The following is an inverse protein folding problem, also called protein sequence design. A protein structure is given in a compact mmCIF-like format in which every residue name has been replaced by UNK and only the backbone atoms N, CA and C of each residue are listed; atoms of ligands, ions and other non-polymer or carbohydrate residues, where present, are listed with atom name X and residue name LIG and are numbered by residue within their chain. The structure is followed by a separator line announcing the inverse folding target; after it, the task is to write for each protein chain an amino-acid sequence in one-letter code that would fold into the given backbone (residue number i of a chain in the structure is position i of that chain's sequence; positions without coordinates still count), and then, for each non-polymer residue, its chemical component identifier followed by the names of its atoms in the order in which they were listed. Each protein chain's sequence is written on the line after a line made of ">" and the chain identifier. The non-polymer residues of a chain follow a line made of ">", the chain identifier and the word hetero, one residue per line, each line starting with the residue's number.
data_IF_779544969461
#
_entry.id   IF_779544969461
#
_cell.length_a   1.000
_cell.length_b   1.000
_cell.length_c   1.000
_cell.angle_alpha   90.00
_cell.angle_beta   90.00
_cell.angle_gamma   90.00
#
_symmetry.space_group_name_H-M   'P 1'
#
loop_
_entity.id
_entity.type
_entity.pdbx_description
1 polymer ?
#
# COMPACT_ATOMS: atom_id res chain seq x y z
N UNK A 1 -27.47 -25.29 -14.44
CA UNK A 1 -27.42 -24.16 -15.54
C UNK A 1 -26.17 -23.07 -15.14
N UNK A 2 -25.37 -22.68 -14.98
CA UNK A 2 -24.81 -22.16 -14.73
C UNK A 2 -24.66 -20.17 -15.39
N UNK A 3 -24.54 -18.80 -14.90
CA UNK A 3 -24.25 -18.62 -15.59
C UNK A 3 -23.00 -17.39 -14.90
N UNK A 4 -22.69 -16.61 -16.41
CA UNK A 4 -21.27 -15.54 -16.07
C UNK A 4 -21.66 -14.46 -16.64
N UNK A 5 -21.33 -13.25 -15.73
CA UNK A 5 -21.15 -12.17 -16.24
C UNK A 5 -20.65 -11.61 -17.26
N UNK A 6 -20.25 -12.34 -18.23
CA UNK A 6 -18.79 -12.29 -19.23
C UNK A 6 -19.62 -11.64 -20.35
N UNK A 7 -20.67 -12.14 -20.74
CA UNK A 7 -21.44 -11.50 -21.58
C UNK A 7 -22.00 -9.95 -21.79
N UNK A 8 -21.44 -9.35 -23.25
CA UNK A 8 -22.29 -7.86 -23.32
C UNK A 8 -23.45 -8.22 -24.00
N UNK A 9 -24.47 -7.21 -23.59
CA UNK A 9 -25.75 -7.18 -24.54
C UNK A 9 -25.40 -7.62 -25.91
N UNK A 10 -24.33 -7.18 -26.92
CA UNK A 10 -24.24 -7.42 -28.03
C UNK A 10 -23.30 -8.49 -28.65
N UNK A 11 -22.85 -9.15 -27.38
CA UNK A 11 -21.94 -9.75 -27.44
C UNK A 11 -22.50 -11.51 -28.32
N UNK A 12 -21.69 -12.08 -29.92
CA UNK A 12 -22.50 -13.01 -30.08
C UNK A 12 -21.38 -14.46 -29.34
N UNK A 13 -22.24 -15.43 -29.10
CA UNK A 13 -21.54 -16.67 -28.71
C UNK A 13 -20.19 -17.19 -29.50
N UNK A 14 -19.47 -16.73 -30.68
CA UNK A 14 -18.92 -17.47 -30.97
C UNK A 14 -17.35 -16.52 -30.44
N UNK A 15 -17.34 -15.33 -30.03
CA UNK A 15 -16.65 -14.88 -28.99
C UNK A 15 -16.14 -15.81 -28.12
N UNK A 16 -16.85 -16.76 -27.40
CA UNK A 16 -16.47 -17.45 -26.42
C UNK A 16 -15.95 -18.96 -26.96
N UNK A 17 -15.04 -19.48 -26.35
CA UNK A 17 -15.10 -20.55 -26.43
C UNK A 17 -15.08 -21.94 -25.22
N UNK A 18 -15.56 -23.06 -25.29
CA UNK A 18 -15.78 -24.12 -23.91
C UNK A 18 -15.10 -25.48 -24.38
N UNK A 19 -13.74 -25.63 -23.73
CA UNK A 19 -13.37 -26.78 -23.53
C UNK A 19 -13.19 -27.49 -22.56
N UNK A 20 -13.27 -28.94 -23.14
CA UNK A 20 -12.92 -30.09 -21.97
C UNK A 20 -11.51 -30.71 -21.92
N UNK A 21 -11.06 -30.41 -20.73
CA UNK A 21 -9.77 -31.17 -20.10
C UNK A 21 -9.80 -32.34 -19.42
N UNK A 22 -8.63 -33.40 -20.23
CA UNK A 22 -7.86 -34.42 -19.58
C UNK A 22 -6.87 -34.24 -19.80
N UNK A 23 -6.44 -34.58 -18.40
CA UNK A 23 -5.32 -34.41 -17.50
C UNK A 23 -4.28 -33.14 -17.61
N UNK A 24 -4.85 -32.02 -17.82
CA UNK A 24 -4.64 -30.64 -18.70
C UNK A 24 -4.16 -30.29 -19.91
N UNK A 25 -4.78 -31.78 -20.72
CA UNK A 25 -4.83 -31.23 -22.44
C UNK A 25 -6.11 -31.07 -22.54
N UNK A 26 -6.20 -30.16 -23.88
CA UNK A 26 -7.53 -29.75 -23.81
C UNK A 26 -7.75 -31.00 -25.11
N UNK A 27 -9.08 -31.92 -24.77
CA UNK A 27 -9.85 -32.72 -25.38
C UNK A 27 -10.83 -32.47 -26.63
N UNK A 28 -12.14 -31.63 -25.83
CA UNK A 28 -12.45 -31.53 -27.09
C UNK A 28 -13.55 -30.14 -26.76
N UNK A 29 -14.12 -29.23 -28.15
CA UNK A 29 -14.84 -28.43 -27.87
C UNK A 29 -16.33 -28.28 -27.68
N UNK A 30 -16.92 -27.64 -26.57
CA UNK A 30 -18.65 -27.91 -25.77
C UNK A 30 -19.15 -26.75 -26.68
N UNK A 31 -19.13 -25.94 -27.27
CA UNK A 31 -19.76 -25.18 -28.01
C UNK A 31 -21.57 -24.77 -27.81
N UNK A 32 -21.77 -26.14 -28.02
CA UNK A 32 -23.36 -26.15 -27.84
C UNK A 32 -23.86 -26.07 -26.65
N UNK A 33 -22.98 -25.67 -25.80
CA UNK A 33 -23.39 -25.65 -24.44
C UNK A 33 -23.99 -23.71 -24.26
N UNK A 34 -23.17 -23.02 -24.69
CA UNK A 34 -22.98 -21.85 -24.24
C UNK A 34 -23.98 -20.80 -25.04
N UNK A 35 -24.59 -20.10 -24.39
CA UNK A 35 -26.26 -19.19 -25.06
C UNK A 35 -26.02 -17.95 -23.96
N UNK A 36 -25.91 -17.08 -25.04
CA UNK A 36 -26.18 -15.42 -24.12
C UNK A 36 -27.28 -15.28 -24.38
N UNK A 37 -27.47 -14.56 -22.68
CA UNK A 37 -29.21 -14.55 -22.47
C UNK A 37 -29.21 -13.17 -21.32
N UNK A 38 -29.41 -11.82 -22.48
CA UNK A 38 -29.42 -10.51 -21.91
C UNK A 38 -28.35 -10.06 -20.89
N UNK A 39 -27.52 -10.28 -21.15
CA UNK A 39 -25.87 -9.59 -20.79
C UNK A 39 -25.18 -10.96 -20.42
N UNK A 40 -26.12 -12.16 -19.95
CA UNK A 40 -24.91 -13.34 -19.13
C UNK A 40 -24.53 -14.60 -20.29
N UNK A 41 -23.74 -14.88 -19.65
CA UNK A 41 -23.02 -15.81 -20.55
C UNK A 41 -23.71 -16.95 -19.84
N UNK A 42 -24.86 -18.00 -20.58
CA UNK A 42 -25.30 -19.00 -19.54
C UNK A 42 -24.75 -20.63 -20.16
N UNK A 43 -24.28 -21.12 -19.19
CA UNK A 43 -23.76 -22.99 -19.65
C UNK A 43 -24.59 -23.57 -19.49
N UNK A 44 -25.25 -24.33 -19.92
CA UNK A 44 -26.38 -25.48 -20.35
C UNK A 44 -25.12 -26.59 -19.05
N UNK A 45 -26.19 -27.69 -18.72
CA UNK A 45 -25.52 -28.90 -17.73
C UNK A 45 -24.01 -29.18 -18.79
N UNK A 46 -23.04 -29.63 -17.85
CA UNK A 46 -21.90 -30.42 -18.18
C UNK A 46 -21.91 -31.22 -17.58
N UNK A 47 -21.19 -32.49 -18.50
CA UNK A 47 -20.74 -33.89 -17.42
C UNK A 47 -19.76 -33.28 -16.75
N UNK A 48 -19.43 -34.25 -15.54
CA UNK A 48 -18.63 -34.22 -15.06
C UNK A 48 -16.90 -34.32 -15.79
N UNK A 49 -15.98 -33.15 -15.44
CA UNK A 49 -14.92 -32.87 -15.49
C UNK A 49 -14.54 -31.61 -15.59
N UNK A 50 -12.92 -31.49 -16.33
CA UNK A 50 -12.17 -30.09 -15.98
C UNK A 50 -12.56 -29.29 -17.03
N UNK A 51 -13.17 -27.97 -17.44
CA UNK A 51 -13.32 -27.53 -18.44
C UNK A 51 -12.47 -26.02 -18.25
N UNK A 52 -12.28 -25.27 -19.45
CA UNK A 52 -11.73 -23.93 -19.71
C UNK A 52 -12.92 -23.37 -20.26
N UNK A 53 -13.03 -22.37 -20.09
CA UNK A 53 -14.35 -21.14 -20.96
C UNK A 53 -13.45 -19.96 -21.36
N UNK A 54 -12.89 -19.74 -23.35
CA UNK A 54 -12.27 -18.63 -22.83
C UNK A 54 -13.01 -17.47 -23.61
N UNK A 55 -12.32 -16.23 -23.08
CA UNK A 55 -13.43 -14.82 -23.61
C UNK A 55 -12.08 -14.44 -25.12
N UNK A 56 -12.18 -14.27 -25.88
CA UNK A 56 -11.75 -14.12 -27.21
C UNK A 56 -11.45 -12.61 -27.28
N UNK A 57 -12.23 -11.80 -26.65
CA UNK A 57 -12.52 -10.13 -27.01
C UNK A 57 -11.65 -9.84 -25.14
N UNK A 58 -11.81 -9.97 -24.31
CA UNK A 58 -11.18 -9.81 -22.97
C UNK A 58 -9.98 -10.39 -23.25
N UNK A 59 -9.49 -11.51 -23.64
CA UNK A 59 -8.56 -12.69 -22.88
C UNK A 59 -8.49 -13.43 -21.64
N UNK A 60 -9.87 -13.21 -21.07
CA UNK A 60 -9.69 -13.97 -19.92
C UNK A 60 -10.22 -15.40 -20.13
N UNK A 61 -9.76 -16.41 -19.20
CA UNK A 61 -9.73 -17.55 -18.85
C UNK A 61 -10.78 -18.08 -17.67
N UNK A 62 -11.74 -18.79 -17.80
CA UNK A 62 -12.19 -19.12 -16.95
C UNK A 62 -12.76 -20.74 -16.36
N UNK A 63 -11.65 -21.23 -15.18
CA UNK A 63 -11.75 -22.87 -15.17
C UNK A 63 -13.48 -22.86 -14.58
N UNK A 64 -13.60 -24.32 -14.68
CA UNK A 64 -15.17 -24.22 -14.75
C UNK A 64 -15.08 -25.83 -14.54
N UNK A 65 -15.16 -26.73 -13.18
CA UNK A 65 -15.15 -27.59 -12.57
C UNK A 65 -16.05 -28.30 -12.21
N UNK A 66 -16.32 -29.71 -12.48
CA UNK A 66 -18.13 -30.27 -12.91
C UNK A 66 -17.28 -31.27 -11.72
N UNK A 67 -18.39 -31.51 -10.88
CA UNK A 67 -18.59 -32.98 -9.88
C UNK A 67 -19.48 -33.88 -10.04
N UNK A 68 -19.28 -35.02 -9.77
CA UNK A 68 -20.06 -36.27 -10.22
C UNK A 68 -21.05 -36.68 -8.31
N UNK A 69 -20.89 -35.29 -7.35
CA UNK A 69 -21.60 -36.03 -6.51
C UNK A 69 -22.64 -34.27 -5.84
N UNK A 70 -23.64 -34.91 -5.09
CA UNK A 70 -24.63 -33.96 -4.19
C UNK A 70 -23.03 -33.02 -3.62
N UNK A 71 -24.18 -31.61 -3.87
CA UNK A 71 -23.77 -30.71 -3.23
C UNK A 71 -23.68 -30.94 -1.68
N UNK A 72 -22.93 -30.76 -0.31
CA UNK A 72 -23.04 -30.90 1.23
C UNK A 72 -22.78 -29.56 1.69
N UNK A 73 -23.23 -28.65 1.94
CA UNK A 73 -22.91 -27.43 2.45
C UNK A 73 -22.08 -26.66 1.54
N UNK A 74 -22.28 -26.99 0.55
CA UNK A 74 -21.60 -25.71 -0.70
C UNK A 74 -20.13 -26.65 -0.91
N UNK A 75 -20.09 -27.77 -0.83
CA UNK A 75 -19.34 -28.42 -1.10
C UNK A 75 -19.67 -29.78 -1.91
N UNK A 76 -19.24 -30.11 -2.90
CA UNK A 76 -18.60 -31.48 -3.61
C UNK A 76 -17.88 -32.37 -3.55
N UNK A 77 -18.05 -33.66 -2.28
CA UNK A 77 -17.05 -34.47 -2.40
C UNK A 77 -17.19 -35.70 -3.22
N UNK A 78 -16.25 -35.72 -4.14
CA UNK A 78 -16.26 -36.96 -5.31
C UNK A 78 -14.77 -37.46 -4.91
N UNK A 79 -14.94 -38.63 -5.12
CA UNK A 79 -13.30 -39.86 -4.64
C UNK A 79 -12.42 -39.29 -4.58
N UNK A 80 -11.88 -38.42 -5.53
CA UNK A 80 -10.43 -38.02 -5.78
C UNK A 80 -10.56 -36.66 -5.73
N UNK A 81 -11.54 -35.79 -5.25
CA UNK A 81 -11.78 -34.30 -4.92
C UNK A 81 -12.77 -33.51 -4.57
N UNK A 82 -12.26 -32.67 -3.29
CA UNK A 82 -13.39 -31.71 -3.06
C UNK A 82 -13.23 -30.46 -3.50
N UNK A 83 -14.61 -29.85 -4.06
CA UNK A 83 -14.44 -28.66 -4.60
C UNK A 83 -15.84 -27.98 -4.17
N UNK A 84 -15.21 -26.66 -3.84
CA UNK A 84 -16.28 -25.78 -3.51
C UNK A 84 -17.15 -25.19 -4.47
N UNK A 85 -18.31 -25.23 -4.32
CA UNK A 85 -19.30 -24.55 -4.90
C UNK A 85 -19.31 -23.24 -4.79
N UNK A 86 -19.47 -22.38 -6.09
CA UNK A 86 -20.14 -20.65 -6.08
C UNK A 86 -21.45 -21.08 -5.08
N UNK A 87 -21.49 -20.41 -3.95
CA UNK A 87 -22.55 -19.83 -3.17
C UNK A 87 -23.26 -18.83 -3.82
N UNK A 88 -22.84 -18.48 -4.50
CA UNK A 88 -23.48 -17.02 -4.54
C UNK A 88 -24.23 -16.93 -6.44
N UNK A 89 -25.73 -16.24 -6.55
CA UNK A 89 -25.68 -15.93 -7.69
C UNK A 89 -24.70 -14.61 -8.66
N UNK A 90 -24.38 -14.95 -9.45
CA UNK A 90 -23.39 -13.90 -10.06
C UNK A 90 -24.31 -12.66 -10.45
N UNK A 91 -23.69 -11.98 -10.23
CA UNK A 91 -24.42 -10.21 -10.10
C UNK A 91 -24.15 -10.07 -11.66
N UNK A 92 -25.32 -9.44 -12.36
CA UNK A 92 -25.78 -9.51 -13.74
C UNK A 92 -26.34 -8.46 -13.90
N UNK A 93 -25.32 -7.22 -14.98
CA UNK A 93 -26.57 -6.56 -15.07
C UNK A 93 -27.52 -7.10 -17.21
N UNK A 94 -28.65 -7.03 -16.23
CA UNK A 94 -29.47 -7.48 -17.79
C UNK A 94 -30.06 -6.52 -18.59
N UNK A 95 -29.55 -5.11 -18.22
CA UNK A 95 -30.40 -4.66 -19.10
C UNK A 95 -29.94 -2.96 -18.47
N UNK A 96 -29.11 -2.21 -19.43
CA UNK A 96 -28.89 -1.06 -19.30
C UNK A 96 -29.16 -0.15 -20.53
N UNK A 97 -30.12 1.06 -20.31
CA UNK A 97 -30.81 2.18 -21.27
C UNK A 97 -31.55 2.97 -21.00
N UNK A 98 -31.22 4.51 -21.96
CA UNK A 98 -32.09 5.42 -21.57
C UNK A 98 -33.53 5.44 -22.47
N UNK A 99 -34.65 5.33 -21.68
CA UNK A 99 -36.20 5.73 -21.07
C UNK A 99 -36.46 6.67 -20.37
N UNK A 100 -37.66 7.53 -21.32
CA UNK A 100 -37.94 8.56 -20.95
C UNK A 100 -37.17 9.23 -20.38
N UNK A 101 -35.70 9.86 -21.02
CA UNK A 101 -34.73 10.93 -20.19
C UNK A 101 -34.22 10.10 -18.97
N UNK A 102 -34.45 8.78 -18.39
CA UNK A 102 -33.59 8.65 -17.05
C UNK A 102 -33.02 7.33 -17.91
N UNK A 103 -31.87 7.06 -17.39
CA UNK A 103 -30.97 5.10 -17.25
C UNK A 103 -31.80 4.53 -16.18
N UNK A 104 -32.22 3.49 -16.86
CA UNK A 104 -32.78 2.29 -16.63
C UNK A 104 -31.87 1.25 -15.99
N UNK A 105 -31.01 0.69 -14.95
CA UNK A 105 -30.43 -0.41 -14.93
C UNK A 105 -31.12 -1.36 -14.15
N UNK A 106 -30.97 -2.69 -14.88
CA UNK A 106 -31.84 -3.98 -14.25
C UNK A 106 -30.46 -4.61 -13.72
N UNK A 107 -30.70 -5.36 -12.48
CA UNK A 107 -29.53 -6.14 -11.86
C UNK A 107 -30.01 -7.44 -11.37
N UNK A 108 -29.65 -8.82 -12.26
CA UNK A 108 -30.02 -9.74 -11.32
C UNK A 108 -28.93 -10.32 -10.32
N UNK A 109 -29.07 -10.71 -9.47
CA UNK A 109 -28.16 -11.35 -8.16
C UNK A 109 -28.38 -10.14 -7.23
N UNK A 110 -28.82 -9.36 -7.27
CA UNK A 110 -28.66 -7.72 -6.60
C UNK A 110 -29.46 -8.29 -5.13
N UNK A 111 -28.91 -7.64 -3.89
CA UNK A 111 -29.16 -7.92 -2.64
C UNK A 111 -28.90 -6.26 -1.93
N UNK A 112 -28.82 -6.69 -0.70
CA UNK A 112 -28.80 -5.22 -0.12
C UNK A 112 -27.17 -4.86 0.02
N UNK A 113 -26.49 -5.43 -0.06
CA UNK A 113 -25.08 -5.19 -0.23
C UNK A 113 -24.58 -4.88 -1.28
N UNK A 114 -25.49 -4.98 -2.77
CA UNK A 114 -24.93 -4.17 -3.96
C UNK A 114 -24.96 -2.99 -4.36
N UNK A 115 -24.31 -2.09 -4.81
CA UNK A 115 -24.01 -0.64 -5.16
C UNK A 115 -23.85 -0.54 -6.57
N UNK A 116 -24.50 0.65 -7.41
CA UNK A 116 -24.42 0.78 -8.51
C UNK A 116 -23.60 1.91 -8.61
N UNK A 117 -23.01 2.50 -9.36
CA UNK A 117 -22.21 3.37 -9.71
C UNK A 117 -21.98 4.00 -10.72
N UNK A 118 -21.87 5.29 -11.79
CA UNK A 118 -22.18 5.84 -13.02
C UNK A 118 -20.82 6.21 -12.86
N UNK A 119 -20.07 6.36 -13.96
CA UNK A 119 -19.46 7.82 -14.01
C UNK A 119 -19.77 7.67 -16.13
N UNK A 120 -19.80 9.03 -16.33
CA UNK A 120 -20.07 9.39 -17.48
C UNK A 120 -18.76 10.30 -18.01
N UNK A 121 -18.45 9.97 -18.90
CA UNK A 121 -17.14 10.27 -19.92
C UNK A 121 -17.70 11.42 -21.25
N UNK A 122 -16.83 12.35 -21.35
CA UNK A 122 -16.75 13.18 -22.42
C UNK A 122 -16.18 12.36 -23.76
N UNK A 123 -15.69 11.32 -23.60
CA UNK A 123 -14.93 10.82 -24.44
C UNK A 123 -14.81 9.32 -23.78
N UNK A 124 -15.14 8.16 -24.93
CA UNK A 124 -14.79 6.95 -24.72
C UNK A 124 -13.37 6.46 -24.05
N UNK A 125 -13.35 5.92 -22.62
CA UNK A 125 -12.43 5.31 -22.01
C UNK A 125 -11.71 4.61 -22.43
N UNK A 126 -10.64 4.25 -22.93
CA UNK A 126 -9.84 3.02 -22.72
C UNK A 126 -9.25 2.06 -21.50
N UNK A 127 -9.92 2.57 -20.76
CA UNK A 127 -9.84 1.78 -19.41
C UNK A 127 -11.01 0.87 -19.09
N UNK A 128 -11.34 -0.23 -18.57
CA UNK A 128 -12.46 -1.02 -18.24
C UNK A 128 -12.37 -0.56 -16.48
N UNK A 129 -13.16 0.39 -16.33
CA UNK A 129 -13.70 0.97 -14.77
C UNK A 129 -13.79 -0.14 -14.08
N UNK A 130 -14.77 -1.40 -14.57
CA UNK A 130 -15.15 -2.41 -13.70
C UNK A 130 -13.88 -3.50 -13.15
N UNK A 131 -12.63 -3.73 -14.05
CA UNK A 131 -11.74 -4.02 -13.70
C UNK A 131 -11.20 -3.76 -12.73
N UNK A 132 -10.83 -2.12 -12.62
CA UNK A 132 -10.56 -1.21 -11.50
C UNK A 132 -10.86 -1.88 -10.19
N UNK A 133 -12.15 -1.63 -10.15
CA UNK A 133 -13.01 -2.12 -9.08
C UNK A 133 -13.30 -3.22 -8.77
N UNK A 134 -12.96 -4.57 -9.67
CA UNK A 134 -12.84 -5.96 -9.28
C UNK A 134 -11.82 -5.51 -8.01
N UNK A 135 -12.23 -6.27 -6.49
CA UNK A 135 -11.40 -6.98 -5.69
C UNK A 135 -11.40 -8.42 -6.20
N UNK A 136 -9.83 -8.65 -5.62
CA UNK A 136 -9.22 -9.54 -5.68
C UNK A 136 -10.36 -10.59 -4.86
N UNK A 137 -11.13 -11.54 -4.98
CA UNK A 137 -11.85 -12.69 -4.44
C UNK A 137 -10.92 -13.74 -4.52
N UNK A 138 -11.03 -14.61 -3.16
CA UNK A 138 -10.27 -15.90 -3.38
C UNK A 138 -10.76 -16.95 -4.21
N UNK A 139 -10.13 -17.79 -5.24
CA UNK A 139 -10.99 -18.60 -5.76
C UNK A 139 -11.00 -19.85 -5.01
N UNK A 140 -12.25 -20.38 -6.01
CA UNK A 140 -13.09 -21.66 -5.34
C UNK A 140 -12.32 -23.04 -4.90
N UNK A 141 -12.51 -23.06 -3.64
CA UNK A 141 -11.25 -24.29 -3.45
C UNK A 141 -11.73 -25.82 -4.13
N UNK A 142 -10.79 -25.99 -4.39
CA UNK A 142 -10.25 -27.18 -4.91
C UNK A 142 -9.21 -28.01 -4.23
N UNK A 143 -9.47 -29.34 -3.99
CA UNK A 143 -8.29 -29.95 -3.09
C UNK A 143 -8.79 -31.45 -3.53
N UNK A 144 -7.13 -31.94 -3.99
CA UNK A 144 -7.21 -33.37 -4.83
C UNK A 144 -7.05 -33.93 -3.13
N UNK A 145 -7.66 -35.05 -3.18
CA UNK A 145 -7.51 -36.18 -2.18
C UNK A 145 -6.61 -37.10 -2.23
N UNK A 146 -5.39 -37.88 -2.13
CA UNK A 146 -4.13 -38.16 -2.49
C UNK A 146 -5.24 -40.00 -1.54
N UNK A 147 -4.28 -40.98 -2.13
CA UNK A 147 -4.40 -42.02 -1.36
C UNK A 147 -3.43 -41.87 0.13
N UNK A 148 -3.88 -42.97 0.66
CA UNK A 148 -3.36 -42.95 1.98
C UNK A 148 -2.09 -43.76 1.67
N UNK A 149 -0.86 -43.38 2.81
CA UNK A 149 0.62 -44.15 2.41
C UNK A 149 1.18 -44.18 4.19
N UNK A 150 1.59 -45.29 3.83
CA UNK A 150 2.22 -46.16 5.79
C UNK A 150 4.09 -46.14 5.51
N UNK A 151 4.84 -45.67 6.22
CA UNK A 151 5.99 -46.21 6.57
C UNK A 151 6.75 -46.53 8.27
N UNK A 152 7.47 -46.91 7.80
CA UNK A 152 8.69 -47.37 9.34
C UNK A 152 10.02 -46.75 9.06
N UNK A 153 10.45 -46.41 10.53
CA UNK A 153 11.78 -45.48 10.50
C UNK A 153 12.28 -45.64 11.69
N UNK A 154 13.43 -46.26 11.86
CA UNK A 154 14.49 -47.20 13.03
C UNK A 154 15.52 -46.55 13.67
N UNK A 155 15.68 -45.45 13.89
CA UNK A 155 16.84 -44.75 14.34
C UNK A 155 16.77 -42.93 14.58
N UNK A 156 16.74 -42.27 15.22
CA UNK A 156 16.53 -40.65 15.13
C UNK A 156 17.53 -40.04 16.51
N UNK A 157 18.04 -39.02 16.00
CA UNK A 157 18.60 -38.93 17.35
C UNK A 157 17.90 -37.48 17.83
N UNK A 158 17.68 -37.39 19.26
CA UNK A 158 16.63 -36.87 20.21
C UNK A 158 17.67 -35.32 19.96
N UNK A 159 16.43 -34.20 19.60
CA UNK A 159 16.77 -32.98 20.24
C UNK A 159 18.11 -32.34 21.13
N UNK A 160 18.72 -31.22 20.99
CA UNK A 160 19.76 -30.73 21.71
C UNK A 160 18.85 -29.49 22.71
N UNK A 161 18.23 -29.32 22.65
CA UNK A 161 16.88 -28.70 24.00
C UNK A 161 16.84 -29.99 24.65
N UNK A 162 15.85 -30.88 24.45
CA UNK A 162 15.85 -31.91 25.12
C UNK A 162 17.39 -32.60 25.86
N UNK A 163 18.19 -32.52 25.12
CA UNK A 163 19.38 -33.30 25.74
C UNK A 163 20.16 -32.26 26.50
N UNK A 164 19.80 -30.74 26.59
CA UNK A 164 20.26 -29.22 27.47
C UNK A 164 19.70 -29.54 28.46
N UNK A 165 18.19 -29.69 28.53
CA UNK A 165 17.58 -30.04 29.85
C UNK A 165 17.57 -31.06 30.75
N UNK A 166 17.90 -31.80 30.54
CA UNK A 166 19.04 -33.41 30.81
C UNK A 166 20.18 -32.97 31.85
N UNK A 167 21.25 -31.97 30.61
CA UNK A 167 22.50 -31.54 31.48
C UNK A 167 22.35 -30.56 32.35
N UNK A 168 21.34 -29.29 32.19
CA UNK A 168 21.22 -28.31 33.19
C UNK A 168 20.42 -28.51 34.56
N UNK A 169 20.58 -30.31 34.67
CA UNK A 169 19.64 -29.71 36.02
C UNK A 169 21.16 -31.09 36.79
N UNK A 170 22.15 -30.81 36.42
CA UNK A 170 22.98 -31.50 37.33
C UNK A 170 23.94 -30.04 37.52
N UNK A 171 24.01 -28.89 36.76
CA UNK A 171 24.73 -27.81 36.85
C UNK A 171 24.62 -27.09 38.05
N UNK A 172 26.14 -26.25 38.63
CA UNK A 172 26.46 -25.90 40.21
C UNK A 172 26.21 -24.37 39.61
N UNK A 173 24.75 -23.60 40.25
CA UNK A 173 24.68 -22.72 39.40
C UNK A 173 25.75 -21.30 40.77
N UNK A 174 26.14 -20.52 40.69
CA UNK A 174 26.79 -19.37 41.52
C UNK A 174 25.88 -17.80 41.49
N UNK A 175 25.75 -16.96 42.49
CA UNK A 175 24.86 -16.18 42.28
C UNK A 175 26.07 -15.09 41.89
N UNK A 176 25.75 -13.58 41.33
CA UNK A 176 26.15 -13.00 40.99
C UNK A 176 26.06 -11.50 41.25
N UNK A 177 26.38 -10.42 41.02
CA UNK A 177 25.45 -9.14 41.09
C UNK A 177 25.56 -8.36 39.86
N UNK A 178 24.78 -7.93 39.27
CA UNK A 178 24.85 -7.41 37.81
C UNK A 178 24.34 -5.61 37.67
N UNK A 179 24.95 -5.50 38.72
CA UNK A 179 24.82 -3.78 38.63
C UNK A 179 26.31 -3.06 37.75
N UNK A 180 25.51 -2.16 37.30
CA UNK A 180 26.97 -1.69 36.47
C UNK A 180 27.82 -1.08 37.63
N UNK A 181 28.97 -0.79 37.11
CA UNK A 181 30.32 -0.46 37.88
C UNK A 181 30.39 1.05 37.46
N UNK A 182 30.53 1.68 38.99
CA UNK A 182 30.58 3.43 38.97
C UNK A 182 31.48 3.92 37.94
N UNK A 183 30.90 4.94 37.15
CA UNK A 183 32.04 5.40 36.57
C UNK A 183 32.11 7.21 36.99
N UNK A 184 33.31 7.75 36.20
CA UNK A 184 33.44 9.29 36.31
C UNK A 184 32.82 9.87 35.59
N UNK A 185 32.34 9.49 34.37
CA UNK A 185 31.56 10.47 33.27
C UNK A 185 30.55 10.81 33.64
N UNK A 186 30.68 11.86 33.18
CA UNK A 186 29.16 13.16 33.49
C UNK A 186 28.46 12.22 32.54
N UNK A 187 29.08 12.09 30.75
CA UNK A 187 27.66 11.41 30.00
C UNK A 187 28.93 10.25 29.56
N UNK A 188 28.56 9.16 29.97
CA UNK A 188 29.82 7.99 28.70
C UNK A 188 29.03 7.82 28.08
N UNK A 189 29.72 7.51 27.21
CA UNK A 189 29.65 7.55 25.20
C UNK A 189 29.85 5.84 25.37
N UNK A 190 29.01 4.70 25.03
CA UNK A 190 28.79 3.71 24.89
C UNK A 190 30.24 3.27 23.56
N UNK A 191 31.34 2.67 23.62
CA UNK A 191 32.77 2.94 22.66
C UNK A 191 32.28 1.36 21.63
N UNK A 192 31.49 0.49 22.62
CA UNK A 192 31.92 -0.99 22.60
C UNK A 192 30.45 -1.69 23.25
N UNK A 193 30.01 -2.35 22.30
CA UNK A 193 28.59 -3.24 22.54
C UNK A 193 28.89 -4.76 22.72
N UNK A 194 29.06 -4.91 23.83
CA UNK A 194 28.80 -6.89 24.08
C UNK A 194 27.57 -7.07 23.94
N UNK A 195 28.03 -7.66 22.33
CA UNK A 195 26.92 -8.57 21.93
C UNK A 195 26.34 -10.22 22.32
N UNK A 196 25.94 -10.61 23.24
CA UNK A 196 25.12 -11.92 23.75
C UNK A 196 24.76 -12.89 22.12
N UNK A 197 25.79 -13.36 22.27
CA UNK A 197 25.26 -14.19 21.37
C UNK A 197 24.71 -15.94 21.48
N UNK A 198 23.14 -15.82 21.05
CA UNK A 198 22.27 -16.43 21.62
C UNK A 198 23.02 -17.97 20.89
N UNK A 199 23.70 -18.84 21.31
CA UNK A 199 23.27 -20.19 20.69
C UNK A 199 22.01 -20.55 20.63
N UNK A 200 21.23 -20.62 19.45
CA UNK A 200 20.51 -21.48 19.13
C UNK A 200 20.59 -23.17 18.91
N UNK A 201 19.94 -23.88 19.72
CA UNK A 201 19.94 -25.20 20.12
C UNK A 201 18.96 -26.19 18.83
N UNK A 202 20.22 -26.81 18.18
CA UNK A 202 19.41 -27.72 17.12
C UNK A 202 19.02 -28.80 17.42
N UNK A 203 17.89 -28.65 16.21
CA UNK A 203 17.13 -29.61 16.77
C UNK A 203 17.56 -31.29 15.97
N UNK A 204 17.02 -32.04 16.52
CA UNK A 204 17.38 -33.53 16.26
C UNK A 204 16.96 -33.98 15.13
N UNK A 205 17.19 -35.28 14.29
CA UNK A 205 17.39 -35.68 13.06
C UNK A 205 15.39 -35.55 12.79
N UNK A 206 15.16 -34.99 11.57
CA UNK A 206 14.10 -34.85 11.10
C UNK A 206 13.82 -36.17 10.40
N UNK A 207 12.45 -36.72 10.63
CA UNK A 207 11.89 -38.02 10.00
C UNK A 207 11.90 -37.70 8.67
N UNK A 208 12.73 -38.72 7.60
CA UNK A 208 13.34 -38.62 6.55
C UNK A 208 12.19 -38.55 6.26
N UNK A 209 11.94 -37.56 4.56
CA UNK A 209 10.76 -37.07 3.72
C UNK A 209 10.63 -38.02 3.07
N UNK A 210 10.00 -39.09 3.01
CA UNK A 210 9.91 -40.00 1.91
C UNK A 210 8.95 -39.23 0.83
N UNK A 211 9.33 -37.97 0.17
CA UNK A 211 8.51 -37.41 -0.83
C UNK A 211 6.82 -38.61 -1.09
N UNK A 212 5.89 -38.68 -1.10
CA UNK A 212 4.74 -38.93 -2.17
C UNK A 212 4.93 -38.60 -3.39
N UNK A 213 4.97 -39.39 -4.48
CA UNK A 213 5.14 -38.96 -5.59
C UNK A 213 4.47 -38.08 -6.43
N UNK A 214 4.62 -37.09 -6.62
CA UNK A 214 4.39 -35.43 -6.26
C UNK A 214 3.08 -35.16 -6.83
N UNK A 215 2.28 -34.68 -6.09
CA UNK A 215 1.02 -33.94 -6.40
C UNK A 215 1.50 -32.76 -6.93
N UNK A 216 0.95 -32.83 -8.44
CA UNK A 216 1.12 -31.84 -9.70
C UNK A 216 1.30 -30.48 -8.88
N UNK A 217 2.09 -29.61 -9.06
CA UNK A 217 2.25 -28.07 -8.37
C UNK A 217 1.11 -27.62 -8.28
N UNK A 218 0.64 -27.06 -7.23
CA UNK A 218 -0.71 -27.03 -6.85
C UNK A 218 -0.17 -25.63 -7.84
N UNK A 219 -0.69 -25.19 -8.78
CA UNK A 219 -0.23 -23.77 -9.55
C UNK A 219 -0.40 -22.72 -8.51
N UNK A 220 0.81 -22.44 -7.94
CA UNK A 220 0.88 -21.15 -7.32
C UNK A 220 0.96 -20.18 -8.22
N UNK A 221 -0.70 -19.45 -8.44
CA UNK A 221 -0.80 -18.17 -8.87
C UNK A 221 -0.57 -17.46 -7.92
N UNK A 222 1.11 -17.42 -7.57
CA UNK A 222 1.93 -16.08 -7.14
C UNK A 222 1.62 -15.68 -8.75
N UNK A 223 0.85 -15.27 -8.65
CA UNK A 223 0.84 -13.83 -9.61
C UNK A 223 1.94 -12.99 -9.22
N UNK A 224 3.15 -13.41 -9.59
CA UNK A 224 4.37 -12.53 -9.50
C UNK A 224 3.40 -11.14 -9.33
N UNK A 225 3.45 -10.17 -8.53
CA UNK A 225 2.94 -9.10 -8.78
C UNK A 225 4.09 -8.22 -9.47
N UNK A 226 4.46 -8.38 -10.73
CA UNK A 226 5.16 -7.57 -11.98
C UNK A 226 4.29 -6.48 -11.06
N UNK A 227 5.82 -5.60 -9.91
CA UNK A 227 6.43 -4.37 -10.76
C UNK A 227 6.55 -4.31 -11.83
N UNK A 228 5.83 -4.93 -13.13
CA UNK A 228 5.17 -3.79 -13.99
C UNK A 228 4.47 -2.78 -13.13
N UNK A 229 5.56 -2.07 -13.15
CA UNK A 229 5.95 -0.55 -13.20
C UNK A 229 4.97 -0.12 -14.83
N UNK A 230 3.46 -0.25 -14.23
CA UNK A 230 3.03 0.84 -15.31
C UNK A 230 3.84 1.45 -16.37
N UNK A 231 4.80 1.25 -17.02
CA UNK A 231 5.05 2.23 -17.95
C UNK A 231 3.63 2.46 -18.53
N UNK A 232 2.99 3.18 -18.17
CA UNK A 232 1.64 4.07 -18.92
C UNK A 232 2.21 4.48 -19.76
N UNK A 233 1.92 3.96 -21.30
CA UNK A 233 2.28 4.36 -22.40
C UNK A 233 0.89 5.02 -22.96
N UNK A 234 1.30 6.20 -22.56
CA UNK A 234 0.74 7.38 -23.29
C UNK A 234 -0.14 7.80 -21.52
N UNK A 235 0.96 8.90 -21.37
CA UNK A 235 -0.34 10.12 -20.63
C UNK A 235 -1.09 10.89 -21.29
N UNK A 236 -2.61 10.23 -21.59
CA UNK A 236 -3.23 11.02 -22.33
C UNK A 236 -4.01 12.13 -21.35
N UNK A 237 -3.67 13.21 -21.62
CA UNK A 237 -3.64 14.49 -20.71
C UNK A 237 -5.19 15.32 -21.28
N UNK A 238 -6.09 15.02 -20.48
CA UNK A 238 -7.27 15.80 -20.46
C UNK A 238 -7.33 16.98 -19.99
N UNK A 239 -6.40 17.97 -19.92
CA UNK A 239 -6.32 19.17 -19.70
C UNK A 239 -6.98 20.39 -20.64
N UNK A 240 -7.48 19.66 -21.56
CA UNK A 240 -8.28 20.15 -22.27
C UNK A 240 -9.77 20.72 -22.12
N UNK A 241 -10.06 19.31 -21.42
CA UNK A 241 -11.86 19.24 -21.09
C UNK A 241 -11.50 20.66 -19.62
N UNK A 242 -13.16 21.19 -19.83
CA UNK A 242 -13.49 22.19 -19.20
C UNK A 242 -14.13 21.29 -17.88
N UNK A 243 -14.57 20.23 -17.93
CA UNK A 243 -14.99 19.40 -16.47
C UNK A 243 -14.12 18.20 -16.49
N UNK A 244 -14.35 17.00 -15.64
CA UNK A 244 -13.85 15.87 -15.84
C UNK A 244 -15.31 14.96 -15.60
N UNK A 245 -14.72 13.69 -15.47
CA UNK A 245 -15.96 12.54 -15.32
C UNK A 245 -17.10 12.85 -14.14
N UNK A 246 -18.57 12.84 -14.46
CA UNK A 246 -19.54 12.85 -13.80
C UNK A 246 -19.71 11.62 -12.89
N UNK A 247 -19.60 11.64 -11.65
CA UNK A 247 -19.78 10.66 -11.03
C UNK A 247 -21.17 10.32 -10.13
N UNK A 248 -21.87 9.12 -10.20
CA UNK A 248 -22.74 9.28 -9.16
C UNK A 248 -22.52 7.96 -8.76
N UNK A 249 -22.77 8.04 -7.40
CA UNK A 249 -22.10 6.41 -7.08
C UNK A 249 -23.16 6.09 -5.70
N UNK A 250 -22.52 4.58 -5.33
CA UNK A 250 -23.25 4.17 -4.06
C UNK A 250 -24.57 4.18 -4.05
N UNK A 251 -25.37 4.11 -5.25
CA UNK A 251 -26.91 3.79 -5.67
C UNK A 251 -27.03 2.21 -5.04
N UNK A 252 -28.44 2.07 -3.90
CA UNK A 252 -28.62 1.27 -3.88
C UNK A 252 -29.98 1.13 -4.88
N UNK A 253 -29.79 -0.84 -5.24
CA UNK A 253 -31.36 -1.08 -5.88
C UNK A 253 -32.47 -1.05 -5.25
N UNK A 254 -33.85 -0.85 -6.16
CA UNK A 254 -34.71 -1.09 -5.25
C UNK A 254 -35.62 -2.33 -6.55
N UNK A 255 -35.77 -3.50 -5.69
CA UNK A 255 -36.18 -4.73 -6.37
C UNK A 255 -35.25 -4.89 -7.71
N UNK A 256 -34.07 -5.32 -7.60
CA UNK A 256 -32.83 -5.19 -8.57
C UNK A 256 -32.70 -4.04 -9.93
N UNK A 257 -33.46 -2.77 -9.44
CA UNK A 257 -33.46 -1.92 -10.59
C UNK A 257 -33.50 -0.62 -9.90
N UNK A 258 -32.41 -0.02 -10.67
CA UNK A 258 -32.57 1.57 -10.32
C UNK A 258 -32.68 2.05 -11.35
N UNK A 259 -33.34 3.86 -11.39
CA UNK A 259 -33.46 4.82 -12.31
C UNK A 259 -32.86 6.14 -11.53
N UNK A 260 -31.90 6.36 -12.76
CA UNK A 260 -31.11 7.75 -12.83
C UNK A 260 -31.58 9.01 -14.01
N UNK A 261 -31.53 10.06 -12.85
CA UNK A 261 -32.27 10.58 -14.09
C UNK A 261 -31.06 11.25 -15.27
N UNK A 262 -31.41 11.11 -16.17
CA UNK A 262 -30.24 11.77 -17.39
C UNK A 262 -29.73 13.29 -16.74
N UNK A 263 -30.76 14.87 -16.33
CA UNK A 263 -29.96 15.96 -16.40
C UNK A 263 -28.76 16.29 -15.93
N UNK A 264 -28.27 15.57 -14.55
CA UNK A 264 -27.23 15.91 -14.34
C UNK A 264 -25.78 15.22 -15.05
N UNK A 265 -26.35 13.75 -16.03
CA UNK A 265 -25.36 13.07 -16.82
C UNK A 265 -25.43 14.09 -18.71
N UNK A 266 -26.20 15.05 -18.64
CA UNK A 266 -26.05 15.58 -19.40
C UNK A 266 -25.15 16.25 -20.46
N UNK A 267 -24.36 16.50 -21.82
CA UNK A 267 -23.28 16.95 -22.66
C UNK A 267 -22.35 15.78 -21.97
N UNK A 268 -22.56 14.50 -22.00
CA UNK A 268 -21.32 13.69 -21.55
C UNK A 268 -21.82 13.14 -23.00
N UNK A 269 -20.76 12.15 -23.29
CA UNK A 269 -20.96 11.21 -24.78
C UNK A 269 -21.15 9.80 -24.41
N UNK A 270 -20.54 9.02 -23.15
CA UNK A 270 -20.89 7.54 -22.66
C UNK A 270 -20.62 7.55 -21.27
N UNK A 271 -22.00 6.81 -20.60
CA UNK A 271 -21.75 6.07 -19.57
C UNK A 271 -21.57 4.68 -19.19
N UNK A 272 -20.41 4.29 -18.41
CA UNK A 272 -20.03 3.83 -18.07
C UNK A 272 -20.60 3.07 -16.29
N UNK A 273 -21.78 2.28 -16.22
CA UNK A 273 -22.33 1.61 -15.18
C UNK A 273 -21.75 0.21 -14.45
N UNK A 274 -21.21 0.76 -13.08
CA UNK A 274 -20.63 -0.57 -12.37
C UNK A 274 -21.10 -1.06 -11.62
N UNK A 275 -22.00 -2.14 -11.84
CA UNK A 275 -22.48 -2.66 -10.34
C UNK A 275 -21.40 -3.41 -9.43
N UNK A 276 -20.99 -3.22 -7.90
CA UNK A 276 -20.37 -3.91 -7.32
C UNK A 276 -21.39 -4.62 -6.07
N UNK A 277 -20.51 -5.79 -6.23
CA UNK A 277 -20.99 -6.55 -4.33
C UNK A 277 -19.75 -6.98 -3.95
N UNK A 278 -19.48 -7.16 -2.28
CA UNK A 278 -18.22 -7.93 -2.21
C UNK A 278 -17.51 -8.82 -2.35
N UNK A 279 -18.50 -9.64 -3.52
CA UNK A 279 -17.71 -10.65 -4.12
C UNK A 279 -17.68 -10.79 -5.43
N UNK A 280 -18.41 -9.50 -6.19
CA UNK A 280 -18.93 -9.96 -7.87
C UNK A 280 -18.94 -8.72 -8.47
N UNK A 281 -19.05 -8.22 -9.33
CA UNK A 281 -18.98 -6.92 -9.87
C UNK A 281 -19.05 -7.25 -11.37
N UNK A 282 -19.78 -6.39 -12.22
CA UNK A 282 -20.13 -6.44 -13.62
C UNK A 282 -20.11 -4.75 -14.14
N UNK A 283 -19.98 -4.50 -15.28
CA UNK A 283 -20.19 -3.09 -15.75
C UNK A 283 -20.90 -3.49 -17.20
N UNK A 284 -21.60 -1.97 -17.53
CA UNK A 284 -22.14 -2.06 -18.99
C UNK A 284 -21.61 -0.61 -19.45
N UNK A 285 -21.18 -0.50 -20.49
CA UNK A 285 -21.25 1.04 -21.79
C UNK A 285 -22.19 1.52 -22.16
N UNK A 286 -22.81 2.65 -22.30
CA UNK A 286 -24.10 2.84 -22.76
C UNK A 286 -23.67 4.40 -23.05
N UNK A 287 -23.92 4.41 -24.71
CA UNK A 287 -23.65 5.48 -25.69
C UNK A 287 -24.65 6.56 -25.33
N UNK A 288 -24.68 7.95 -24.94
CA UNK A 288 -25.33 8.91 -24.80
C UNK A 288 -25.39 9.24 -26.50
N UNK A 289 -26.28 10.25 -26.32
CA UNK A 289 -27.11 11.60 -27.71
C UNK A 289 -25.74 12.15 -28.00
N UNK A 290 -25.12 12.20 -28.89
CA UNK A 290 -23.80 13.46 -29.85
C UNK A 290 -24.38 14.71 -28.98
N UNK A 291 -23.15 14.86 -27.83
CA UNK A 291 -23.09 16.63 -27.37
C UNK A 291 -21.92 17.40 -28.02
N UNK A 292 -21.72 18.61 -27.78
CA UNK A 292 -20.78 19.36 -27.73
C UNK A 292 -19.38 19.07 -26.50
N UNK A 293 -18.84 19.14 -26.85
CA UNK A 293 -17.40 18.69 -26.07
C UNK A 293 -16.71 20.05 -25.64
N UNK A 294 -17.38 20.24 -23.97
CA UNK A 294 -17.03 21.35 -23.18
C UNK A 294 -15.41 21.71 -22.87
N UNK A 295 -14.87 22.27 -23.48
CA UNK A 295 -13.27 22.94 -23.41
C UNK A 295 -12.62 23.63 -22.79
N UNK A 296 -11.83 23.64 -22.05
CA UNK A 296 -11.35 24.99 -20.87
C UNK A 296 -9.82 25.55 -21.84
N UNK A 297 -9.94 26.79 -21.83
CA UNK A 297 -9.18 27.46 -22.64
C UNK A 297 -7.59 27.39 -21.85
N UNK A 298 -6.85 26.43 -22.47
CA UNK A 298 -5.57 26.24 -22.14
C UNK A 298 -4.01 27.35 -22.94
N UNK A 299 -4.96 28.84 -23.45
CA UNK A 299 -3.62 29.42 -23.48
C UNK A 299 -3.63 29.99 -22.18
N UNK A 300 -2.02 30.43 -22.47
CA UNK A 300 -1.47 31.17 -21.55
C UNK A 300 -1.89 32.52 -21.22
N UNK A 301 -2.80 33.00 -20.46
CA UNK A 301 -3.67 34.30 -20.33
C UNK A 301 -2.53 35.41 -20.25
N UNK A 302 -1.60 35.42 -19.44
CA UNK A 302 -0.42 36.17 -19.05
C UNK A 302 0.54 35.98 -19.37
N UNK A 303 1.39 36.19 -20.32
CA UNK A 303 3.29 35.86 -20.65
C UNK A 303 4.09 36.65 -19.61
N UNK A 304 5.11 36.31 -19.59
CA UNK A 304 6.26 37.14 -19.05
C UNK A 304 6.61 37.88 -20.45
N UNK A 305 7.07 38.70 -20.01
CA UNK A 305 7.52 40.03 -21.30
C UNK A 305 8.87 39.32 -21.68
N UNK A 306 9.29 38.81 -23.14
CA UNK A 306 10.05 38.38 -23.92
C UNK A 306 11.32 39.25 -23.90
N UNK A 307 10.88 40.36 -23.29
CA UNK A 307 12.40 41.12 -23.62
C UNK A 307 13.02 41.09 -22.28
N UNK A 308 12.70 40.58 -20.72
CA UNK A 308 12.71 39.96 -19.62
C UNK A 308 13.68 38.69 -19.54
N UNK A 309 15.05 39.17 -19.09
CA UNK A 309 15.76 37.48 -18.89
C UNK A 309 15.57 37.49 -17.64
N UNK A 310 14.62 36.49 -17.04
CA UNK A 310 13.85 35.91 -16.00
C UNK A 310 14.72 34.34 -15.81
N UNK A 311 15.56 34.40 -14.47
CA UNK A 311 15.89 33.15 -13.78
C UNK A 311 14.74 32.97 -12.56
N UNK A 312 14.50 31.35 -12.03
CA UNK A 312 14.11 31.08 -10.77
C UNK A 312 15.03 30.58 -10.19
N UNK A 313 14.99 31.92 -8.94
CA UNK A 313 15.53 31.75 -7.77
C UNK A 313 14.37 31.40 -6.65
N UNK A 314 15.65 30.51 -5.94
CA UNK A 314 15.17 29.59 -4.62
C UNK A 314 15.49 31.13 -3.02
N UNK A 315 14.69 31.37 -2.60
CA UNK A 315 15.13 33.12 -1.69
C UNK A 315 14.44 32.32 0.05
N UNK A 316 15.39 32.31 0.61
CA UNK A 316 14.56 32.25 2.16
C UNK A 316 14.64 33.65 2.52
N UNK A 317 13.62 34.12 3.37
CA UNK A 317 13.12 35.40 3.83
C UNK A 317 12.46 34.97 5.16
N UNK A 318 13.53 35.95 5.99
CA UNK A 318 12.48 35.85 8.04
C UNK A 318 12.02 37.11 7.96
N UNK A 319 10.73 36.69 8.61
CA UNK A 319 9.25 37.85 9.08
C UNK A 319 9.38 37.90 10.19
N UNK A 320 9.57 39.41 10.61
CA UNK A 320 9.64 39.63 12.01
C UNK A 320 8.13 39.45 12.36
N UNK A 321 7.63 38.90 14.14
CA UNK A 321 6.19 39.16 14.25
C UNK A 321 5.18 40.36 13.90
N UNK A 322 4.46 40.03 13.25
CA UNK A 322 3.36 41.41 12.44
C UNK A 322 4.00 41.44 11.59
N UNK A 323 4.93 41.50 11.23
CA UNK A 323 5.25 41.79 9.39
C UNK A 323 4.15 40.98 8.43
N UNK A 324 4.14 42.20 7.35
CA UNK A 324 3.13 41.41 6.43
C UNK A 324 3.88 42.08 5.26
N UNK A 325 3.70 40.77 4.03
CA UNK A 325 4.85 40.94 2.79
C UNK A 325 3.90 40.23 1.79
N UNK A 326 4.36 40.92 0.47
CA UNK A 326 3.34 40.83 -0.82
C UNK A 326 4.06 39.81 -2.22
N UNK A 327 3.51 38.58 -2.40
CA UNK A 327 5.25 38.20 -2.84
C UNK A 327 3.96 37.71 -4.26
N UNK A 328 3.02 38.89 -4.42
CA UNK A 328 2.79 38.72 -6.05
C UNK A 328 2.39 37.37 -6.64
N UNK A 329 2.48 37.22 -8.12
CA UNK A 329 1.53 36.22 -8.44
C UNK A 329 1.54 34.63 -8.07
N UNK A 330 0.74 34.03 -7.27
CA UNK A 330 0.90 32.92 -7.29
C UNK A 330 1.07 31.82 -7.64
N UNK A 331 1.00 31.95 -9.52
CA UNK A 331 0.91 30.76 -10.47
C UNK A 331 2.49 30.55 -10.68
N UNK A 332 3.50 31.97 -10.62
CA UNK A 332 4.82 32.40 -10.78
C UNK A 332 5.40 31.40 -9.56
N UNK A 333 4.89 31.55 -8.23
CA UNK A 333 5.68 31.30 -6.90
C UNK A 333 5.59 29.80 -6.86
N UNK A 334 6.62 29.37 -5.96
CA UNK A 334 6.20 28.36 -5.02
C UNK A 334 6.54 29.19 -3.50
N UNK A 335 5.66 28.96 -2.18
CA UNK A 335 5.88 29.46 -1.40
C UNK A 335 5.68 28.19 0.16
N UNK A 336 6.55 27.99 1.00
CA UNK A 336 6.71 27.22 1.49
C UNK A 336 7.04 28.03 3.33
N UNK A 337 6.06 28.10 3.73
CA UNK A 337 6.31 28.64 5.19
C UNK A 337 6.95 27.79 6.80
N UNK A 338 8.10 28.32 7.18
CA UNK A 338 8.28 27.42 8.38
C UNK A 338 8.27 28.69 9.68
N UNK A 339 7.12 28.05 10.28
CA UNK A 339 6.57 28.63 11.23
C UNK A 339 7.37 28.23 13.05
N UNK A 340 7.78 26.88 12.82
CA UNK A 340 7.88 26.12 13.68
C UNK A 340 9.31 25.67 14.05
N UNK A 341 10.15 25.14 15.40
CA UNK A 341 11.29 24.28 14.73
C UNK A 341 11.72 23.51 14.39
N UNK A 342 10.10 22.48 14.60
CA UNK A 342 9.47 21.00 13.92
C UNK A 342 9.17 21.08 12.64
N UNK A 343 9.07 21.81 11.93
CA UNK A 343 8.92 22.13 10.04
C UNK A 343 10.76 22.38 9.82
N UNK A 344 11.62 23.46 10.43
CA UNK A 344 12.41 23.80 10.11
C UNK A 344 13.49 22.16 9.89
N UNK A 345 13.16 21.13 11.48
CA UNK A 345 13.47 20.05 11.59
C UNK A 345 13.24 19.09 10.62
N UNK A 346 12.34 19.13 10.23
CA UNK A 346 11.66 18.27 8.89
C UNK A 346 12.34 18.71 7.44
N UNK A 347 12.57 19.77 7.09
CA UNK A 347 13.35 20.73 6.13
C UNK A 347 14.45 19.80 6.29
N UNK A 348 15.43 19.96 7.46
CA UNK A 348 16.48 19.38 7.47
C UNK A 348 17.33 17.69 7.10
N UNK A 349 15.63 17.49 7.80
CA UNK A 349 15.58 15.81 7.78
C UNK A 349 15.48 15.25 6.27
N UNK A 350 14.85 16.29 5.19
CA UNK A 350 14.89 15.78 4.00
C UNK A 350 15.75 16.09 2.92
N UNK A 351 17.00 16.64 3.61
CA UNK A 351 18.31 17.68 2.74
C UNK A 351 19.21 16.43 3.43
N UNK A 352 19.51 15.90 4.79
CA UNK A 352 20.48 15.32 5.09
C UNK A 352 20.30 13.90 5.54
N UNK A 353 21.17 13.22 4.62
CA UNK A 353 20.81 11.89 4.87
C UNK A 353 21.54 11.34 5.80
N UNK A 354 21.14 11.63 7.14
CA UNK A 354 22.05 10.93 8.19
C UNK A 354 21.16 10.32 9.39
N UNK A 355 21.30 9.17 9.95
CA UNK A 355 20.29 8.36 10.46
C UNK A 355 20.44 8.93 11.98
N UNK A 356 21.89 10.12 12.32
CA UNK A 356 22.06 10.25 13.55
C UNK A 356 20.94 11.64 13.96
N UNK A 357 20.57 11.98 12.66
CA UNK A 357 19.82 13.55 12.84
C UNK A 357 18.58 12.77 13.51
N UNK A 358 17.71 11.97 13.04
CA UNK A 358 15.98 11.29 13.82
C UNK A 358 16.56 11.62 14.81
N UNK A 359 17.62 10.99 15.96
CA UNK A 359 17.81 11.19 17.29
C UNK A 359 17.31 12.72 17.69
N UNK A 360 17.92 13.34 16.94
CA UNK A 360 17.16 15.06 17.28
C UNK A 360 15.69 15.67 17.63
N UNK A 361 14.57 14.91 16.77
CA UNK A 361 13.62 14.93 16.64
C UNK A 361 13.03 15.70 18.29
N UNK A 362 13.21 15.28 19.25
CA UNK A 362 12.47 15.83 20.57
C UNK A 362 12.92 17.44 20.49
N UNK A 363 14.33 17.78 20.07
CA UNK A 363 14.09 19.25 19.62
C UNK A 363 13.13 19.97 19.06
N UNK A 364 12.42 19.72 18.06
CA UNK A 364 11.22 20.23 17.46
C UNK A 364 10.02 20.90 18.28
N UNK A 365 9.90 19.55 19.57
CA UNK A 365 9.09 19.52 20.82
C UNK A 365 9.32 20.01 22.26
N UNK A 366 10.64 20.35 22.22
CA UNK A 366 11.58 21.18 23.38
C UNK A 366 10.30 21.56 24.15
N UNK A 367 9.95 22.54 23.90
CA UNK A 367 8.93 23.43 25.07
C UNK A 367 7.94 22.41 25.57
N UNK A 368 7.39 21.38 24.94
CA UNK A 368 6.01 20.51 25.16
C UNK A 368 6.70 19.50 26.20
N UNK A 369 7.97 19.45 26.40
CA UNK A 369 8.46 18.29 27.63
C UNK A 369 8.62 18.63 28.65
N UNK A 370 8.65 17.82 29.89
CA UNK A 370 8.34 17.62 30.90
C UNK A 370 9.29 18.14 31.47
N UNK A 371 9.89 18.66 32.74
CA UNK A 371 11.25 18.88 33.40
C UNK A 371 11.87 17.38 33.36
N UNK A 372 11.59 16.49 33.85
CA UNK A 372 11.87 14.87 33.88
C UNK A 372 11.95 14.35 32.66
N UNK A 373 11.84 14.69 31.36
CA UNK A 373 11.58 14.60 30.48
C UNK A 373 13.23 15.09 29.54
N UNK A 374 12.56 16.73 29.63
CA UNK A 374 14.10 17.17 29.33
C UNK A 374 15.38 16.80 30.03
N UNK A 375 15.54 16.41 30.94
CA UNK A 375 16.68 15.70 31.94
C UNK A 375 16.75 14.84 31.53
N UNK A 376 16.25 14.02 31.45
CA UNK A 376 16.30 12.72 30.51
C UNK A 376 16.59 12.59 29.13
N UNK A 377 16.59 12.88 28.24
CA UNK A 377 16.58 13.71 26.65
C UNK A 377 17.97 14.26 26.95
N UNK A 378 17.89 15.25 27.69
CA UNK A 378 19.60 15.65 27.77
C UNK A 378 20.51 15.35 28.54
N UNK A 379 20.32 13.97 29.20
CA UNK A 379 21.40 12.91 28.96
C UNK A 379 21.50 12.20 28.47
N UNK A 380 20.67 11.67 27.89
CA UNK A 380 21.18 10.91 26.29
C UNK A 380 21.99 11.23 25.57
N UNK A 381 21.35 12.67 25.09
CA UNK A 381 21.46 13.36 23.71
C UNK A 381 22.79 14.55 24.16
N UNK A 382 23.19 14.39 24.92
CA UNK A 382 24.40 16.22 25.46
C UNK A 382 25.46 15.92 24.55
N UNK A 383 25.58 17.21 23.43
CA UNK A 383 26.24 17.61 22.90
C UNK A 383 26.43 18.77 22.59
N UNK A 384 27.60 19.58 21.94
CA UNK A 384 27.15 21.34 21.58
C UNK A 384 26.37 21.70 20.79
N UNK A 385 25.65 21.35 20.30
CA UNK A 385 24.63 21.46 18.78
C UNK A 385 23.45 21.69 20.13
N UNK A 386 22.96 20.68 20.87
CA UNK A 386 22.02 21.09 21.86
C UNK A 386 22.48 21.58 23.48
N UNK A 387 23.71 22.16 23.76
CA UNK A 387 23.94 22.80 24.56
C UNK A 387 23.99 24.51 24.01
N UNK A 388 24.09 24.37 22.92
CA UNK A 388 24.00 25.94 21.92
C UNK A 388 22.46 26.01 21.99
N UNK A 389 21.91 24.93 21.05
CA UNK A 389 20.21 25.43 21.07
C UNK A 389 19.91 25.85 22.54
N UNK A 390 19.69 25.12 23.63
CA UNK A 390 19.28 25.55 24.90
C UNK A 390 19.51 26.31 25.11
N UNK A 391 21.12 27.05 25.21
CA UNK A 391 21.39 28.45 25.77
C UNK A 391 20.89 29.28 25.29
N UNK A 392 19.67 29.38 23.67
CA UNK A 392 19.42 30.13 22.77
C UNK A 392 17.72 30.29 23.07
N UNK A 393 17.10 28.97 23.52
CA UNK A 393 15.43 28.22 23.57
C UNK A 393 15.19 27.92 24.76
N UNK A 394 16.02 27.63 25.45
CA UNK A 394 15.54 27.60 27.42
C UNK A 394 16.85 28.06 28.16
N UNK A 395 16.83 29.53 28.53
CA UNK A 395 17.79 29.69 29.31
C UNK A 395 18.28 29.44 30.44
N UNK A 396 16.61 29.40 31.45
CA UNK A 396 16.58 28.49 32.80
C UNK A 396 16.96 27.47 32.71
N UNK A 397 16.59 26.12 31.65
CA UNK A 397 17.14 24.92 31.56
C UNK A 397 18.40 24.84 32.01
N UNK A 398 18.83 25.57 30.59
CA UNK A 398 20.60 25.78 30.73
C UNK A 398 20.97 26.22 32.23
N UNK A 399 20.89 27.43 32.61
CA UNK A 399 21.46 27.74 34.13
C UNK A 399 21.44 26.84 34.84
N UNK A 400 20.12 25.80 34.92
CA UNK A 400 20.12 25.24 36.05
C UNK A 400 20.92 23.38 36.17
N UNK A 401 20.30 23.34 34.58
CA UNK A 401 21.19 21.99 34.12
C UNK A 401 22.53 21.78 33.69
N UNK A 402 22.54 22.46 32.57
CA UNK A 402 23.73 22.43 31.46
C UNK A 402 24.83 22.96 31.97
N UNK A 403 24.55 24.28 32.18
CA UNK A 403 26.03 25.45 33.14
C UNK A 403 26.79 24.42 33.67
N UNK A 404 25.72 23.97 35.13
CA UNK A 404 26.96 23.11 36.44
C UNK A 404 27.36 21.88 35.37
N UNK A 405 26.60 21.24 34.62
CA UNK A 405 27.93 20.18 34.26
C UNK A 405 28.84 20.67 33.15
N UNK A 406 28.73 21.39 32.47
CA UNK A 406 29.61 22.08 31.25
C UNK A 406 30.92 22.73 32.12
N UNK A 407 30.33 23.08 33.14
CA UNK A 407 31.72 23.38 34.24
C UNK A 407 32.21 22.75 35.14
N UNK A 408 31.89 21.61 34.85
CA UNK A 408 32.27 20.25 35.61
C UNK A 408 33.04 19.54 34.97
N UNK A 409 32.87 19.52 33.19
CA UNK A 409 33.27 19.28 32.35
C UNK A 409 35.29 19.24 32.64
N UNK A 410 35.94 17.92 32.59
CA UNK A 410 37.33 18.04 32.98
C UNK A 410 38.24 18.52 31.75
N UNK A 411 37.47 18.33 30.55
CA UNK A 411 38.46 19.08 29.32
C UNK A 411 36.98 19.77 28.81
N UNK A 412 37.37 21.32 28.51
CA UNK A 412 36.81 22.15 28.27
C UNK A 412 37.09 22.38 26.83
N UNK A 413 35.95 22.41 26.05
CA UNK A 413 36.63 23.13 24.92
C UNK A 413 36.26 24.40 24.38
N UNK A 414 36.41 24.84 22.93
CA UNK A 414 36.02 26.49 22.41
C UNK A 414 34.19 26.82 23.15
N UNK A 415 33.48 25.56 22.86
CA UNK A 415 32.18 25.89 22.58
C UNK A 415 31.60 25.66 24.08
N UNK A 416 32.38 25.04 24.88
CA UNK A 416 32.28 24.72 26.77
C UNK A 416 31.79 26.33 27.32
N UNK A 417 33.65 26.99 26.96
CA UNK A 417 34.50 28.32 27.28
C UNK A 417 33.50 29.32 26.97
N UNK A 418 33.10 29.52 25.46
CA UNK A 418 32.06 30.24 25.27
C UNK A 418 30.71 30.58 25.83
N UNK A 419 30.13 29.30 26.09
CA UNK A 419 29.35 29.04 26.78
C UNK A 419 28.97 29.92 28.43
N UNK A 420 30.33 29.30 28.89
CA UNK A 420 30.40 29.79 29.91
C UNK A 420 30.67 30.99 30.28
N UNK A 421 30.79 32.33 29.30
CA UNK A 421 32.05 33.54 29.14
C UNK A 421 32.74 33.34 29.72
N UNK A 422 33.73 32.65 29.85
CA UNK A 422 34.99 32.38 30.28
C UNK A 422 35.99 32.68 29.36
N UNK A 423 37.22 33.91 29.48
CA UNK A 423 38.17 34.39 28.72
C UNK A 423 38.92 33.54 27.55
N UNK A 424 38.25 33.91 25.96
CA UNK A 424 38.82 32.88 25.46
C UNK A 424 40.23 33.71 24.73
N UNK A 425 40.80 34.15 25.59
CA UNK A 425 42.15 34.45 24.84
C UNK A 425 43.45 33.63 24.12
N UNK A 426 43.22 31.99 25.85
CA UNK A 426 44.16 31.22 25.14
C UNK A 426 43.97 30.27 23.69
N UNK A 427 42.96 30.96 23.00
CA UNK A 427 42.72 30.14 21.91
C UNK A 427 43.23 31.58 20.34
N UNK A 428 43.44 32.72 20.69
CA UNK A 428 44.43 33.57 19.53
C UNK A 428 45.82 32.97 19.68
N UNK A 429 46.25 32.27 20.09
CA UNK A 429 47.74 31.39 19.90
C UNK A 429 47.44 30.26 18.30
N UNK A 430 48.25 30.78 17.05
CA UNK A 430 47.76 29.98 16.28
C UNK A 430 48.00 28.73 15.95
N UNK A 431 48.45 27.70 16.82
CA UNK A 431 48.60 26.83 17.08
C UNK A 431 46.77 26.29 18.33
N UNK A 432 46.51 26.86 18.25
CA UNK A 432 45.01 26.17 19.28
C UNK A 432 44.14 26.66 17.75
N UNK A 433 44.09 27.70 17.55
CA UNK A 433 43.51 28.40 16.24
C UNK A 433 43.47 27.37 15.07
N UNK A 434 44.76 26.68 14.86
CA UNK A 434 44.79 25.80 13.93
C UNK A 434 44.09 24.41 14.45
N UNK A 435 43.82 24.39 15.38
CA UNK A 435 43.37 22.93 15.99
C UNK A 435 41.75 23.33 15.88
N UNK A 436 40.95 24.57 15.58
CA UNK A 436 39.63 24.50 16.32
C UNK A 436 38.82 24.37 14.84
N UNK A 437 39.37 23.89 13.22
CA UNK A 437 39.50 23.80 12.18
C UNK A 437 39.50 22.03 11.54
N UNK A 438 40.12 21.59 12.80
CA UNK A 438 40.25 19.87 12.14
C UNK A 438 39.16 19.11 12.77
N UNK A 439 37.84 19.00 11.76
CA UNK A 439 37.19 17.94 12.04
C UNK A 439 37.73 16.28 11.38
#
# INVERSE_FOLDING_TARGET
>A
MLELPLGKESAEAAQFSLVELRRGAPQAFQANHLVIDRGALQVSPLEPGDYVLHDYESGQRVKIVVGDAESRQGFVAAAHRLLQTSRQVPLVIRQAEVVDGQLLVQVSGADEMTRVHIVAHDLLPDISNSRQLQLPYPPLMQRSIPAVQSHYVDSLQLDEEYSYILSRQGMKKFPGNMLPQPSLLVHPWEVSVTENQQQEAQLGDVMPNMAAPGAPPAESSAKRRSTATASRPDWKSYDFLAGGAAIVANLALVEGQVRIPLEPLAGYSSINVVVVHPTSSDSRQVVLQDSELRVRDQRLRESFDAQQHLSQVQKVELLAAGERKIFGDPRTRRLQAYTTVAEVFQLYSTLLDDPRWDKFRFVGRWHQLTDEERRARYNEMACHELNFFLYHKDPQFFAQVVQPLIAQKLDKQLVDRWLLGEPLEAYDELWQMQRLNTL
#
